data_IF_704956321616
#
_entry.id   IF_704956321616
#
_cell.length_a   1.000
_cell.length_b   1.000
_cell.length_c   1.000
_cell.angle_alpha   90.00
_cell.angle_beta   90.00
_cell.angle_gamma   90.00
#
_symmetry.space_group_name_H-M   'P 1'
#
loop_
_entity.id
_entity.type
_entity.pdbx_description
1 polymer ?
#
# COMPACT_ATOMS: atom_id res chain seq x y z
N UNK A 1 -31.34 -12.55 7.81
CA UNK A 1 -30.79 -12.94 6.53
C UNK A 1 -29.14 -13.24 7.01
N UNK A 2 -28.86 -14.30 6.24
CA UNK A 2 -27.64 -15.00 6.37
C UNK A 2 -26.35 -14.03 5.40
N UNK A 3 -25.96 -13.10 6.51
CA UNK A 3 -24.85 -12.06 5.16
C UNK A 3 -23.86 -12.81 4.60
N UNK A 4 -23.66 -13.67 3.62
CA UNK A 4 -22.71 -14.43 3.20
C UNK A 4 -21.33 -13.50 2.92
N UNK A 5 -20.31 -13.51 3.65
CA UNK A 5 -18.99 -13.22 3.69
C UNK A 5 -18.36 -13.60 2.50
N UNK A 6 -18.10 -12.28 1.60
CA UNK A 6 -17.61 -12.36 0.24
C UNK A 6 -16.00 -12.65 0.26
N UNK A 7 -15.28 -13.43 -0.34
CA UNK A 7 -14.40 -13.81 -0.17
C UNK A 7 -13.71 -13.03 -1.90
N UNK A 8 -12.85 -11.58 -1.94
CA UNK A 8 -11.96 -11.18 -2.53
C UNK A 8 -10.54 -11.51 -3.02
N UNK A 9 -10.14 -11.18 -3.92
CA UNK A 9 -8.50 -10.60 -3.76
C UNK A 9 -8.07 -9.12 -3.72
N UNK A 10 -7.43 -9.01 -2.34
CA UNK A 10 -6.99 -7.73 -1.88
C UNK A 10 -5.65 -7.52 -3.18
N UNK A 11 -5.27 -8.38 -3.38
CA UNK A 11 -3.69 -8.12 -3.95
C UNK A 11 -3.01 -9.27 -4.47
N UNK A 12 -1.90 -9.20 -5.18
CA UNK A 12 -1.21 -10.01 -6.04
C UNK A 12 0.37 -9.69 -6.35
N UNK A 13 0.89 -10.85 -6.60
CA UNK A 13 2.45 -10.39 -6.58
C UNK A 13 3.11 -11.62 -7.00
N UNK A 14 4.45 -11.53 -7.62
CA UNK A 14 5.16 -12.45 -8.57
C UNK A 14 6.46 -12.65 -7.64
N UNK A 15 7.30 -13.70 -7.78
CA UNK A 15 8.42 -13.80 -6.98
C UNK A 15 9.32 -14.76 -7.45
N UNK A 16 10.33 -15.30 -6.97
CA UNK A 16 11.33 -16.36 -7.03
C UNK A 16 11.22 -16.93 -5.80
N UNK A 17 9.81 -17.36 -5.26
CA UNK A 17 9.69 -17.68 -3.75
C UNK A 17 10.18 -19.14 -3.19
N UNK A 18 9.46 -20.23 -4.28
CA UNK A 18 9.74 -21.38 -4.09
C UNK A 18 11.17 -21.95 -4.41
N UNK A 19 11.73 -21.37 -5.65
CA UNK A 19 13.12 -21.70 -6.13
C UNK A 19 13.94 -20.19 -6.70
N UNK A 20 14.75 -20.41 -6.98
CA UNK A 20 15.78 -19.14 -7.49
C UNK A 20 15.38 -19.35 -9.49
N UNK A 21 14.75 -18.08 -9.67
CA UNK A 21 14.13 -17.40 -10.82
C UNK A 21 13.05 -18.19 -11.42
N UNK A 22 11.96 -18.66 -10.29
CA UNK A 22 10.76 -19.22 -10.40
C UNK A 22 9.73 -17.77 -10.61
N UNK A 23 8.99 -18.01 -11.41
CA UNK A 23 7.87 -16.67 -11.08
C UNK A 23 6.18 -17.36 -10.62
N UNK A 24 6.77 -17.29 -9.24
CA UNK A 24 5.95 -18.00 -8.40
C UNK A 24 4.77 -16.38 -8.55
N UNK A 25 3.18 -16.97 -8.31
CA UNK A 25 2.55 -15.92 -8.04
C UNK A 25 1.60 -16.03 -6.37
N UNK A 26 1.95 -15.35 -5.65
CA UNK A 26 1.10 -15.09 -4.52
C UNK A 26 -0.03 -14.43 -5.28
N UNK A 27 -1.16 -14.57 -4.24
CA UNK A 27 -2.43 -14.00 -4.02
C UNK A 27 -3.23 -13.33 -2.81
N UNK A 28 -3.23 -12.93 -2.36
CA UNK A 28 -3.75 -11.90 -0.97
C UNK A 28 -5.43 -12.06 -0.91
N UNK A 29 -6.02 -13.49 -0.71
CA UNK A 29 -7.49 -13.41 -0.70
C UNK A 29 -7.87 -12.48 0.74
N UNK A 30 -9.05 -11.78 0.96
CA UNK A 30 -9.32 -11.60 2.21
C UNK A 30 -10.83 -12.04 1.95
N UNK A 31 -11.82 -11.75 3.33
CA UNK A 31 -13.18 -12.23 3.51
C UNK A 31 -13.76 -10.72 3.99
N UNK A 32 -15.05 -10.65 3.43
CA UNK A 32 -15.32 -9.38 3.89
C UNK A 32 -16.83 -9.43 4.08
N UNK A 33 -16.93 -8.83 4.88
CA UNK A 33 -19.18 -8.95 5.78
C UNK A 33 -19.62 -8.39 4.89
N UNK A 34 -19.48 -7.36 3.94
CA UNK A 34 -20.18 -7.36 2.86
C UNK A 34 -19.23 -6.11 1.55
N UNK A 35 -19.63 -6.04 0.50
CA UNK A 35 -19.05 -5.30 -0.39
C UNK A 35 -19.07 -4.01 -0.31
N UNK A 36 -19.05 -2.97 0.69
CA UNK A 36 -18.79 -1.82 0.98
C UNK A 36 -18.30 -1.62 2.58
N UNK A 37 -17.63 -2.51 2.94
CA UNK A 37 -16.19 -2.96 4.08
C UNK A 37 -14.98 -2.63 3.35
N UNK A 38 -14.33 -2.02 4.09
CA UNK A 38 -12.89 -1.63 3.82
C UNK A 38 -11.91 -2.77 4.59
N UNK A 39 -12.84 -3.30 5.49
CA UNK A 39 -12.31 -4.50 6.32
C UNK A 39 -12.45 -5.62 6.38
N UNK A 40 -11.09 -6.29 6.17
CA UNK A 40 -11.19 -7.89 5.93
C UNK A 40 -11.26 -8.79 7.36
N UNK A 41 -11.92 -9.56 7.63
CA UNK A 41 -12.19 -10.42 8.86
C UNK A 41 -11.23 -11.63 8.83
N UNK A 42 -11.20 -11.88 7.53
CA UNK A 42 -10.01 -12.76 7.47
C UNK A 42 -8.79 -12.97 6.12
N UNK A 43 -7.87 -13.36 6.40
CA UNK A 43 -6.68 -13.35 5.22
C UNK A 43 -6.15 -14.72 4.69
N UNK A 44 -6.19 -15.11 3.71
CA UNK A 44 -5.56 -16.53 2.98
C UNK A 44 -4.56 -16.02 2.09
N UNK A 45 -3.53 -16.67 1.96
CA UNK A 45 -2.61 -16.78 0.91
C UNK A 45 -2.78 -17.46 -0.17
N UNK A 46 -2.49 -17.43 -1.15
CA UNK A 46 -2.73 -18.33 -2.19
C UNK A 46 -1.48 -18.27 -2.98
N UNK A 47 -0.80 -19.60 -3.16
CA UNK A 47 0.81 -19.51 -4.07
C UNK A 47 0.39 -20.18 -5.09
N UNK A 48 0.19 -19.76 -6.46
CA UNK A 48 0.62 -20.57 -7.15
C UNK A 48 1.79 -20.98 -7.67
N UNK A 49 2.18 -22.44 -7.09
CA UNK A 49 4.03 -22.32 -7.90
C UNK A 49 3.81 -22.76 -8.99
N UNK A 50 4.93 -22.38 -9.69
CA UNK A 50 5.33 -23.16 -11.03
C UNK A 50 5.49 -24.46 -11.09
N UNK A 51 4.32 -25.05 -12.03
CA UNK A 51 3.80 -26.19 -12.43
C UNK A 51 3.73 -26.95 -11.41
N UNK A 52 3.48 -26.86 -10.59
CA UNK A 52 2.37 -27.18 -9.20
C UNK A 52 0.81 -26.96 -8.83
N UNK A 53 -0.06 -27.62 -8.44
CA UNK A 53 -1.26 -27.42 -7.60
C UNK A 53 -1.17 -26.22 -6.91
N UNK A 54 -2.13 -25.05 -6.71
CA UNK A 54 -1.92 -24.06 -5.45
C UNK A 54 -2.19 -24.05 -4.63
N UNK A 55 -1.28 -23.62 -3.25
CA UNK A 55 -1.54 -24.19 -2.15
C UNK A 55 -2.11 -22.83 -1.43
N UNK A 56 -3.38 -22.81 -1.02
CA UNK A 56 -3.92 -21.79 0.14
C UNK A 56 -3.34 -21.99 1.18
N UNK A 57 -3.14 -21.15 2.38
CA UNK A 57 -2.37 -20.87 3.41
C UNK A 57 -3.24 -19.93 4.30
N UNK A 58 -3.80 -20.21 5.23
CA UNK A 58 -4.84 -19.32 6.39
C UNK A 58 -3.94 -18.22 7.20
N UNK A 59 -3.51 -16.97 6.60
CA UNK A 59 -2.64 -16.17 7.82
C UNK A 59 -3.59 -15.41 9.22
N UNK A 60 -3.09 -15.71 10.30
CA UNK A 60 -3.83 -15.17 11.32
C UNK A 60 -4.28 -13.77 11.78
N UNK A 61 -4.32 -12.91 10.47
CA UNK A 61 -4.41 -11.53 10.34
C UNK A 61 -5.53 -11.04 10.08
N UNK A 62 -6.41 -9.64 10.68
CA UNK A 62 -7.45 -9.04 9.74
C UNK A 62 -7.52 -7.63 10.08
N UNK A 63 -7.70 -6.90 8.91
CA UNK A 63 -7.34 -5.28 8.85
C UNK A 63 -8.12 -4.65 7.66
N UNK A 64 -7.62 -3.22 7.82
CA UNK A 64 -7.75 -2.92 6.56
C UNK A 64 -6.92 -2.16 5.52
N UNK A 65 -7.14 -1.79 4.49
CA UNK A 65 -5.82 -1.21 3.69
C UNK A 65 -4.62 -2.62 3.59
N UNK A 66 -4.99 -3.42 3.37
CA UNK A 66 -4.04 -4.88 3.53
C UNK A 66 -3.84 -4.39 1.84
N UNK A 67 -2.26 -4.61 2.10
CA UNK A 67 -1.04 -4.82 0.93
C UNK A 67 -0.03 -6.11 0.86
N UNK A 68 -0.23 -7.53 0.00
CA UNK A 68 1.24 -8.08 -0.33
C UNK A 68 1.99 -7.01 -1.41
N UNK A 69 3.62 -7.84 -0.97
CA UNK A 69 4.90 -7.71 -1.35
C UNK A 69 5.29 -8.57 -1.38
N UNK A 70 6.57 -8.87 -2.67
CA UNK A 70 7.15 -9.80 -2.78
C UNK A 70 8.57 -9.25 -2.76
N UNK A 71 9.92 -9.99 -2.38
CA UNK A 71 11.24 -9.21 -1.96
C UNK A 71 12.02 -10.19 -1.26
N UNK A 72 13.21 -10.12 -2.02
CA UNK A 72 14.24 -10.83 -1.34
C UNK A 72 14.65 -10.01 0.18
N UNK A 73 14.47 -10.23 1.44
CA UNK A 73 14.73 -9.78 2.62
C UNK A 73 15.72 -10.58 3.88
N UNK A 74 15.96 -11.73 2.99
CA UNK A 74 16.97 -12.46 4.01
C UNK A 74 18.41 -12.53 3.22
N UNK A 75 18.37 -12.06 2.23
CA UNK A 75 20.11 -11.59 1.08
C UNK A 75 20.18 -13.63 0.72
N UNK A 76 19.22 -14.21 0.74
CA UNK A 76 19.37 -15.63 -0.28
C UNK A 76 19.08 -15.82 -1.52
N UNK A 77 18.47 -14.41 -2.27
CA UNK A 77 18.02 -14.78 -3.48
C UNK A 77 16.78 -15.54 -3.87
N UNK A 78 16.00 -15.84 -2.40
CA UNK A 78 14.92 -16.85 -2.82
C UNK A 78 13.82 -15.18 -1.67
N UNK A 79 13.18 -14.96 -2.90
CA UNK A 79 11.71 -13.77 -2.31
C UNK A 79 10.80 -14.18 -0.75
N UNK A 80 10.88 -13.42 -0.22
CA UNK A 80 9.93 -13.68 0.85
C UNK A 80 8.28 -12.92 0.75
N UNK A 81 7.52 -13.44 1.86
CA UNK A 81 5.88 -12.80 1.04
C UNK A 81 5.72 -11.74 2.49
N UNK A 82 5.89 -10.77 2.15
CA UNK A 82 5.39 -9.17 3.10
C UNK A 82 3.74 -9.47 2.57
N UNK A 83 2.72 -9.58 4.33
CA UNK A 83 1.63 -8.70 4.40
C UNK A 83 2.22 -7.41 5.27
N UNK A 84 1.04 -6.08 4.55
CA UNK A 84 0.85 -5.01 5.86
C UNK A 84 -0.47 -4.71 5.11
N UNK A 85 -0.66 -3.40 6.58
CA UNK A 85 -1.66 -3.01 6.42
C UNK A 85 -2.27 -2.27 7.55
N UNK A 86 -3.56 -2.42 7.90
CA UNK A 86 -3.98 -1.44 9.30
C UNK A 86 -4.76 -1.89 10.21
N UNK A 87 -4.50 -2.46 11.50
CA UNK A 87 -5.54 -2.71 12.48
C UNK A 87 -6.11 -1.98 12.96
N UNK A 88 -7.37 -1.61 13.14
CA UNK A 88 -8.05 -0.66 14.47
C UNK A 88 -8.23 -1.25 15.65
N UNK A 89 -7.59 -0.58 16.76
CA UNK A 89 -7.31 -1.12 17.98
C UNK A 89 -8.29 -1.32 18.47
N UNK A 90 -9.12 -2.71 18.91
CA UNK A 90 -10.35 -2.50 19.97
C UNK A 90 -10.43 -1.47 20.92
N UNK A 91 -9.22 -1.15 21.93
CA UNK A 91 -9.44 0.05 22.72
C UNK A 91 -10.50 0.90 22.21
N UNK A 92 -10.54 1.38 20.59
CA UNK A 92 -11.09 2.45 20.71
C UNK A 92 -12.83 2.36 21.06
N UNK A 93 -13.21 1.42 21.32
CA UNK A 93 -14.64 1.23 21.28
C UNK A 93 -15.14 1.64 22.79
N UNK A 94 -14.41 1.73 23.56
CA UNK A 94 -14.64 2.04 25.02
C UNK A 94 -14.76 3.79 25.92
N UNK A 95 -14.68 4.26 24.80
CA UNK A 95 -15.03 5.74 25.25
C UNK A 95 -16.63 6.20 25.75
N UNK A 96 -17.43 5.29 24.78
CA UNK A 96 -18.59 4.88 25.12
C UNK A 96 -19.63 3.77 25.72
N UNK A 97 -19.56 4.01 27.15
CA UNK A 97 -20.79 4.12 27.79
C UNK A 97 -20.72 4.36 29.82
N UNK A 98 -19.22 4.04 29.92
CA UNK A 98 -19.73 3.92 31.61
C UNK A 98 -18.55 4.95 32.33
N UNK A 99 -18.63 5.68 32.27
CA UNK A 99 -17.89 6.64 33.70
C UNK A 99 -18.04 5.55 34.70
N UNK A 100 -17.28 4.77 35.18
CA UNK A 100 -16.99 4.34 36.49
C UNK A 100 -16.29 3.06 36.42
N UNK A 101 -14.71 2.94 35.67
CA UNK A 101 -14.08 2.12 36.06
C UNK A 101 -12.89 2.14 36.66
N UNK A 102 -12.19 2.06 37.52
CA UNK A 102 -11.01 2.30 38.17
C UNK A 102 -10.18 1.08 37.86
N UNK A 103 -9.49 0.79 36.84
CA UNK A 103 -8.79 -0.46 36.22
C UNK A 103 -7.30 0.38 36.05
N UNK A 104 -6.51 0.35 36.88
CA UNK A 104 -4.81 0.41 36.68
C UNK A 104 -4.50 -0.67 35.61
N UNK A 105 -4.01 0.00 34.44
CA UNK A 105 -3.51 -0.80 33.94
C UNK A 105 -3.19 0.75 32.52
N UNK A 106 -1.81 0.67 32.41
CA UNK A 106 -0.99 1.68 31.18
C UNK A 106 -1.54 1.27 29.95
N UNK A 107 -1.89 2.22 29.67
CA UNK A 107 -1.93 2.17 27.73
C UNK A 107 -3.38 1.81 27.40
N UNK A 108 -4.26 2.84 27.52
CA UNK A 108 -5.50 2.57 26.69
C UNK A 108 -5.73 3.73 25.51
N UNK A 109 -5.19 3.80 25.50
CA UNK A 109 -5.33 5.01 24.11
C UNK A 109 -3.74 5.47 22.79
N UNK A 110 -4.03 4.20 21.85
CA UNK A 110 -3.10 3.53 20.95
C UNK A 110 -4.32 3.94 19.51
N UNK A 111 -3.01 4.93 18.86
CA UNK A 111 -3.98 5.63 17.71
C UNK A 111 -4.13 4.78 16.42
N UNK A 112 -3.23 3.95 16.07
CA UNK A 112 -3.10 3.45 14.62
C UNK A 112 -2.29 1.81 14.76
N UNK A 113 -2.54 0.60 14.35
CA UNK A 113 -1.60 -0.82 14.43
C UNK A 113 -0.95 -0.85 12.85
N UNK A 114 0.03 -0.44 12.77
CA UNK A 114 0.25 -1.13 11.27
C UNK A 114 0.88 -2.48 11.55
N UNK A 115 -0.09 -3.40 10.73
CA UNK A 115 0.22 -4.85 10.80
C UNK A 115 2.10 -4.77 9.46
N UNK A 116 2.36 -5.41 10.37
CA UNK A 116 3.82 -6.15 8.96
C UNK A 116 4.59 -7.35 9.29
N UNK A 117 4.03 -8.04 8.54
CA UNK A 117 4.60 -9.47 8.72
C UNK A 117 5.14 -10.11 7.55
N UNK A 118 6.40 -10.96 7.65
CA UNK A 118 7.29 -11.33 6.80
C UNK A 118 7.50 -13.15 6.56
N UNK A 119 6.80 -13.66 5.69
CA UNK A 119 7.03 -15.01 5.85
C UNK A 119 8.08 -15.82 4.25
N UNK A 120 8.93 -16.56 5.04
CA UNK A 120 9.63 -17.58 4.00
C UNK A 120 9.15 -18.42 3.72
N UNK A 121 8.46 -18.97 2.60
CA UNK A 121 8.42 -20.39 2.39
C UNK A 121 9.08 -21.41 2.25
N UNK A 122 8.81 -22.86 3.07
CA UNK A 122 9.62 -23.43 2.94
C UNK A 122 8.77 -24.72 3.27
N UNK A 123 9.09 -25.91 2.46
CA UNK A 123 8.65 -27.32 2.24
C UNK A 123 6.92 -26.90 2.11
N UNK A 124 6.20 -26.10 1.57
CA UNK A 124 5.45 -26.19 1.79
C UNK A 124 4.52 -25.71 3.20
N UNK A 125 5.14 -24.67 4.15
CA UNK A 125 4.89 -24.08 5.05
C UNK A 125 5.24 -22.33 4.75
N UNK A 126 4.40 -21.72 5.64
CA UNK A 126 5.12 -20.29 5.74
C UNK A 126 6.11 -20.28 7.43
N UNK A 127 6.96 -19.68 7.39
CA UNK A 127 7.87 -19.71 8.66
C UNK A 127 7.73 -17.92 8.21
N UNK A 128 7.21 -17.80 9.70
CA UNK A 128 7.34 -16.31 10.02
C UNK A 128 8.82 -15.91 10.35
N UNK A 129 9.08 -14.93 9.89
CA UNK A 129 10.70 -14.37 10.10
C UNK A 129 11.04 -13.21 10.47
N UNK A 130 9.87 -12.33 10.63
CA UNK A 130 9.42 -11.01 11.11
C UNK A 130 8.38 -10.96 11.25
N UNK A 131 7.49 -10.01 12.51
CA UNK A 131 6.48 -9.61 12.83
C UNK A 131 6.87 -8.51 14.00
N UNK A 132 6.21 -7.06 12.78
CA UNK A 132 5.92 -5.78 13.66
C UNK A 132 5.88 -5.55 15.15
N UNK A 133 4.57 -6.61 15.80
CA UNK A 133 4.19 -6.87 16.86
C UNK A 133 5.62 -7.21 18.04
N UNK A 134 6.00 -8.28 17.47
CA UNK A 134 6.96 -8.51 18.15
C UNK A 134 8.34 -7.95 17.84
N UNK A 135 8.52 -7.52 17.25
CA UNK A 135 9.81 -6.07 16.73
C UNK A 135 9.80 -5.45 18.20
N UNK A 136 8.28 -4.45 18.20
CA UNK A 136 7.59 -3.85 18.90
C UNK A 136 8.04 -3.66 20.48
N UNK A 137 7.70 -5.42 20.59
CA UNK A 137 7.83 -5.34 22.11
C UNK A 137 9.27 -5.87 22.88
N UNK A 138 10.34 -6.32 21.53
CA UNK A 138 11.54 -6.84 21.88
C UNK A 138 12.38 -5.30 21.97
N UNK A 139 11.99 -4.09 21.56
CA UNK A 139 12.58 -2.99 21.07
C UNK A 139 11.72 -1.71 21.41
N UNK A 140 11.81 -2.19 22.77
CA UNK A 140 10.79 -0.68 23.51
C UNK A 140 11.28 0.70 23.69
N UNK A 141 10.62 1.61 23.42
CA UNK A 141 11.32 2.90 23.68
C UNK A 141 10.27 3.79 24.62
N UNK A 142 11.09 4.61 25.26
CA UNK A 142 10.01 5.47 26.68
C UNK A 142 10.38 6.79 26.24
N UNK A 143 9.56 7.92 26.82
CA UNK A 143 9.52 9.07 26.76
C UNK A 143 9.34 9.61 28.32
N UNK A 144 9.59 10.99 28.53
CA UNK A 144 9.34 11.99 29.46
C UNK A 144 9.78 13.21 29.19
N UNK A 145 8.57 13.77 29.80
CA UNK A 145 8.79 15.47 29.72
C UNK A 145 9.93 15.39 30.80
N UNK A 146 10.71 16.71 30.70
CA UNK A 146 11.64 17.34 31.44
C UNK A 146 11.45 18.71 31.74
N UNK A 147 12.11 19.41 32.85
CA UNK A 147 12.23 20.79 32.92
C UNK A 147 12.97 22.01 31.92
N UNK A 148 12.68 23.16 31.90
CA UNK A 148 13.50 23.57 30.66
C UNK A 148 13.08 22.93 29.62
N UNK A 149 11.61 22.96 28.88
CA UNK A 149 10.52 22.68 27.45
C UNK A 149 11.48 21.66 27.43
N UNK A 150 11.72 20.54 28.18
CA UNK A 150 12.77 19.48 27.02
C UNK A 150 11.74 17.91 26.74
N UNK A 151 11.78 16.99 26.57
CA UNK A 151 11.48 15.63 26.26
C UNK A 151 13.04 14.80 26.26
N UNK A 152 13.15 13.84 26.93
CA UNK A 152 13.98 12.98 26.99
C UNK A 152 13.54 11.55 26.55
N UNK A 153 14.19 10.80 25.55
CA UNK A 153 13.01 9.40 24.44
C UNK A 153 14.22 8.45 24.80
N UNK A 154 13.95 7.43 25.32
CA UNK A 154 15.19 6.45 25.43
C UNK A 154 14.64 5.60 25.29
N UNK A 155 15.47 4.39 23.74
CA UNK A 155 15.47 3.52 22.76
C UNK A 155 16.78 2.49 23.17
N UNK A 156 16.56 1.39 24.05
CA UNK A 156 17.59 0.65 24.44
C UNK A 156 18.79 1.52 24.90
N UNK A 157 20.06 1.37 24.61
CA UNK A 157 20.97 2.43 24.95
C UNK A 157 21.26 3.64 24.40
N UNK A 158 19.96 3.94 23.38
CA UNK A 158 20.24 5.15 22.63
C UNK A 158 19.04 6.35 23.67
N UNK A 159 19.65 7.26 23.99
CA UNK A 159 18.91 8.49 24.37
C UNK A 159 18.42 9.49 22.96
N UNK A 160 17.63 10.04 23.76
CA UNK A 160 17.45 11.50 22.69
C UNK A 160 17.06 12.64 23.83
N UNK A 161 17.15 13.96 23.64
CA UNK A 161 16.28 14.94 23.73
C UNK A 161 15.83 15.82 22.99
N UNK A 162 14.68 16.02 22.88
CA UNK A 162 13.57 17.06 21.82
C UNK A 162 13.64 18.08 22.71
N UNK A 163 14.14 19.28 22.38
CA UNK A 163 13.77 20.62 22.48
C UNK A 163 12.45 21.50 22.08
N UNK A 164 11.67 21.42 22.87
CA UNK A 164 10.22 21.78 23.06
C UNK A 164 10.00 23.67 22.86
N UNK A 165 11.08 24.35 22.71
CA UNK A 165 11.30 25.54 22.82
C UNK A 165 10.65 26.66 21.86
N UNK A 166 10.51 25.67 21.03
CA UNK A 166 9.56 26.30 19.35
C UNK A 166 8.26 25.83 19.76
N UNK A 167 7.73 25.73 20.56
CA UNK A 167 6.33 25.13 20.88
C UNK A 167 5.42 26.54 21.18
N UNK A 168 4.10 26.81 20.76
CA UNK A 168 3.22 27.82 21.39
C UNK A 168 3.33 28.40 22.80
N UNK A 169 3.17 29.53 23.27
CA UNK A 169 3.27 29.88 25.09
C UNK A 169 2.09 29.14 25.29
N UNK A 170 1.30 28.52 24.96
CA UNK A 170 0.09 28.46 25.43
C UNK A 170 0.11 26.82 25.42
N UNK A 171 0.88 26.64 24.57
CA UNK A 171 0.78 24.98 24.60
C UNK A 171 2.07 24.68 26.06
N UNK A 172 3.21 25.44 25.86
CA UNK A 172 4.28 25.70 27.00
C UNK A 172 3.68 25.60 28.26
N UNK A 173 2.76 26.21 28.63
CA UNK A 173 2.15 26.76 29.77
C UNK A 173 1.41 25.82 29.96
N UNK A 174 0.44 24.79 29.31
CA UNK A 174 0.01 23.52 29.51
C UNK A 174 0.58 22.92 30.55
N UNK A 175 2.05 22.40 30.08
CA UNK A 175 3.11 21.67 31.34
C UNK A 175 3.86 22.57 31.94
N UNK A 176 4.29 23.42 32.08
CA UNK A 176 5.62 24.17 32.42
C UNK A 176 4.31 25.81 33.25
N UNK A 177 5.85 25.80 34.50
CA UNK A 177 5.61 27.03 34.86
C UNK A 177 6.34 27.73 34.26
N UNK A 178 6.53 29.45 34.72
CA UNK A 178 6.98 30.81 34.51
C UNK A 178 8.89 30.11 34.38
N UNK A 179 9.07 29.74 35.29
CA UNK A 179 10.60 29.26 35.53
C UNK A 179 10.97 27.67 34.82
N UNK A 180 9.83 27.81 33.72
CA UNK A 180 10.39 25.96 32.40
C UNK A 180 10.05 24.94 33.57
N UNK A 181 9.72 25.17 34.83
CA UNK A 181 9.84 23.36 35.92
C UNK A 181 7.96 23.22 35.29
N UNK A 182 8.48 21.76 35.01
CA UNK A 182 7.31 21.04 34.44
C UNK A 182 5.97 20.50 35.54
N UNK A 183 4.97 20.89 35.76
CA UNK A 183 3.84 21.46 36.84
C UNK A 183 3.21 20.19 37.04
N UNK A 184 2.90 19.38 35.32
CA UNK A 184 1.89 18.09 35.29
C UNK A 184 2.74 16.80 35.22
N UNK A 185 2.11 15.65 36.11
CA UNK A 185 2.49 14.65 36.03
C UNK A 185 1.91 13.70 34.64
N UNK A 186 2.43 14.29 33.54
CA UNK A 186 1.87 13.90 32.01
C UNK A 186 3.16 13.21 31.20
N UNK A 187 3.50 12.07 30.83
CA UNK A 187 4.20 11.48 29.91
C UNK A 187 3.94 11.53 28.71
N UNK A 188 5.37 11.42 27.89
CA UNK A 188 4.75 11.77 26.34
C UNK A 188 4.36 10.40 25.93
N UNK A 189 3.46 9.77 24.93
CA UNK A 189 3.12 8.18 24.75
C UNK A 189 4.20 7.80 23.29
N UNK A 190 5.17 6.50 23.59
CA UNK A 190 6.05 6.33 22.54
C UNK A 190 4.48 5.34 21.60
N UNK A 191 4.06 5.73 20.47
CA UNK A 191 2.87 4.97 19.60
C UNK A 191 3.00 3.66 18.87
N UNK A 192 2.23 2.94 18.64
CA UNK A 192 2.38 1.66 17.69
C UNK A 192 3.46 2.30 16.76
N UNK A 193 3.92 1.67 16.25
CA UNK A 193 4.69 1.52 15.00
C UNK A 193 3.60 2.01 13.44
N UNK A 194 3.90 3.11 12.88
CA UNK A 194 2.86 3.34 12.05
C UNK A 194 3.20 3.85 10.80
N UNK A 195 4.44 3.18 10.49
CA UNK A 195 4.71 2.89 8.94
C UNK A 195 5.63 1.88 9.34
N UNK A 196 5.54 0.61 8.27
CA UNK A 196 6.73 0.06 7.87
C UNK A 196 6.72 -0.09 6.26
N UNK A 197 7.94 0.06 5.86
CA UNK A 197 8.33 -0.05 4.24
C UNK A 197 9.51 -0.86 4.15
N UNK A 198 9.15 -1.63 3.05
CA UNK A 198 10.48 -2.37 2.20
C UNK A 198 10.97 -1.60 1.25
N UNK A 199 12.52 -0.96 1.60
CA UNK A 199 12.88 -0.46 0.94
C UNK A 199 14.35 -0.73 0.40
N UNK A 200 15.13 -0.73 -0.54
CA UNK A 200 16.05 -1.47 -1.28
C UNK A 200 17.30 -0.16 -1.80
N UNK A 201 18.10 -0.53 -1.18
CA UNK A 201 19.26 0.78 -1.68
C UNK A 201 19.60 0.35 -3.28
N UNK A 202 20.26 0.99 -3.34
CA UNK A 202 21.13 0.91 -5.26
C UNK A 202 22.03 0.00 -5.18
N UNK A 203 22.50 0.30 -4.00
CA UNK A 203 23.84 -0.82 -4.09
C UNK A 203 23.87 -2.51 -3.32
N UNK A 204 22.06 -2.58 -2.94
CA UNK A 204 22.25 -3.63 -2.00
C UNK A 204 20.95 -4.56 -3.10
N UNK A 205 21.16 -6.22 -2.76
CA UNK A 205 20.31 -6.76 -4.05
C UNK A 205 19.35 -7.45 -2.84
N UNK A 206 19.11 -7.48 -1.20
CA UNK A 206 18.37 -7.52 -0.78
C UNK A 206 17.61 -6.08 -0.40
N UNK A 207 16.11 -6.34 0.26
CA UNK A 207 15.52 -5.23 0.95
C UNK A 207 15.67 -5.17 2.46
N UNK A 208 15.53 -4.10 2.66
CA UNK A 208 16.06 -3.58 4.23
C UNK A 208 14.10 -3.07 4.48
N UNK A 209 14.16 -3.32 5.55
CA UNK A 209 13.17 -2.91 6.27
C UNK A 209 12.46 -1.23 7.02
N UNK A 210 12.26 -0.30 6.67
CA UNK A 210 12.04 1.10 7.17
C UNK A 210 10.62 1.13 8.34
N UNK A 211 11.28 1.47 9.77
CA UNK A 211 10.11 1.28 10.58
C UNK A 211 9.88 3.04 11.08
N UNK A 212 8.60 3.73 11.33
CA UNK A 212 8.20 4.51 11.34
C UNK A 212 7.19 4.20 12.66
N UNK A 213 7.90 5.04 14.09
CA UNK A 213 6.69 5.06 15.41
C UNK A 213 7.05 6.51 16.15
N UNK A 214 6.00 7.15 16.24
CA UNK A 214 5.68 8.31 16.52
C UNK A 214 5.81 8.48 17.76
N UNK A 215 6.15 9.91 18.53
CA UNK A 215 6.28 10.20 20.15
C UNK A 215 4.92 11.27 19.58
N UNK A 216 4.28 11.06 20.62
CA UNK A 216 3.18 11.75 20.99
C UNK A 216 3.22 12.32 22.45
N UNK A 217 2.70 13.65 22.00
CA UNK A 217 2.92 14.41 23.29
C UNK A 217 1.33 14.38 24.29
N UNK A 218 0.82 15.74 24.45
CA UNK A 218 -0.46 15.98 25.67
C UNK A 218 -1.49 15.37 24.44
N UNK A 219 -1.46 15.36 23.29
CA UNK A 219 -2.68 14.84 22.73
C UNK A 219 -1.98 14.40 21.75
N UNK A 220 -3.39 13.26 20.98
CA UNK A 220 -3.07 12.54 19.49
C UNK A 220 -2.54 13.05 18.53
N UNK A 221 -2.66 14.49 18.01
CA UNK A 221 -2.21 15.43 16.93
C UNK A 221 -0.96 15.57 17.16
N UNK A 222 -0.75 16.19 18.68
CA UNK A 222 1.19 16.58 19.04
C UNK A 222 1.71 15.41 19.18
N UNK A 223 2.57 15.57 17.61
CA UNK A 223 3.61 15.20 17.24
C UNK A 223 4.88 15.63 18.04
N UNK A 224 5.67 14.82 18.89
CA UNK A 224 6.50 15.84 19.27
C UNK A 224 8.46 15.34 18.32
N UNK A 225 8.24 14.05 17.93
CA UNK A 225 8.85 13.79 16.71
C UNK A 225 9.04 11.77 16.29
N UNK A 226 9.49 11.33 15.36
CA UNK A 226 9.50 10.36 15.19
C UNK A 226 10.78 9.43 15.49
N UNK A 227 10.41 8.15 16.14
CA UNK A 227 11.93 7.12 15.88
C UNK A 227 11.85 6.51 14.50
N UNK A 228 12.23 6.78 13.54
CA UNK A 228 12.88 5.69 12.67
C UNK A 228 14.20 4.90 12.72
N UNK A 229 13.90 3.62 12.63
CA UNK A 229 14.36 2.46 12.29
C UNK A 229 14.76 1.65 11.21
N UNK A 230 16.14 1.55 10.65
CA UNK A 230 16.30 0.69 9.41
C UNK A 230 17.04 -0.62 9.99
N UNK A 231 16.40 -1.29 9.38
CA UNK A 231 16.69 -2.93 10.17
C UNK A 231 16.73 -3.95 8.50
N UNK A 232 17.83 -4.50 8.36
CA UNK A 232 17.85 -5.97 7.32
C UNK A 232 17.81 -7.29 8.32
N UNK A 233 16.75 -8.24 7.74
CA UNK A 233 16.85 -9.41 8.12
C UNK A 233 17.42 -10.51 7.51
N UNK A 234 18.76 -10.31 7.49
CA UNK A 234 20.00 -11.29 6.59
C UNK A 234 20.12 -11.98 7.39
N UNK A 235 20.58 -13.49 6.70
CA UNK A 235 20.44 -14.60 7.50
C UNK A 235 19.19 -15.28 8.19
N UNK A 236 17.86 -14.57 7.87
CA UNK A 236 17.04 -15.12 8.90
C UNK A 236 17.08 -14.01 10.33
N UNK A 237 18.41 -13.32 10.69
CA UNK A 237 18.25 -12.36 11.47
C UNK A 237 18.42 -11.00 11.50
N UNK A 238 17.35 -10.86 12.62
CA UNK A 238 17.21 -9.17 12.45
C UNK A 238 18.13 -8.35 13.19
N UNK A 239 18.85 -7.36 12.21
CA UNK A 239 19.90 -6.46 12.44
C UNK A 239 19.39 -5.29 12.40
N UNK A 240 19.29 -4.08 13.68
CA UNK A 240 19.47 -3.37 13.46
C UNK A 240 20.25 -2.24 13.03
N UNK A 241 20.27 -1.82 11.45
CA UNK A 241 21.49 -0.62 11.00
C UNK A 241 21.13 0.19 11.51
N UNK A 242 20.32 1.03 11.69
CA UNK A 242 20.13 2.23 12.15
C UNK A 242 19.26 2.67 13.00
N UNK A 243 19.18 3.52 13.63
CA UNK A 243 18.12 3.93 14.78
C UNK A 243 17.70 5.35 15.10
N UNK A 244 17.25 6.73 15.08
CA UNK A 244 16.89 7.26 15.02
C UNK A 244 16.17 8.62 14.88
N UNK A 245 16.29 9.55 15.69
CA UNK A 245 15.10 10.37 15.97
C UNK A 245 14.62 11.27 15.06
N UNK A 246 13.59 11.41 14.66
CA UNK A 246 13.84 12.69 13.38
C UNK A 246 12.48 13.45 13.77
N UNK A 247 12.98 14.45 14.19
CA UNK A 247 11.98 16.09 15.19
C UNK A 247 11.98 17.33 14.34
N UNK A 248 11.14 17.70 13.48
CA UNK A 248 11.02 18.92 12.73
C UNK A 248 10.62 20.37 14.00
N UNK A 249 11.09 21.51 13.35
CA UNK A 249 10.38 22.59 14.40
C UNK A 249 9.30 23.07 13.96
N UNK A 250 8.21 22.92 15.03
CA UNK A 250 7.05 23.13 15.03
C UNK A 250 5.94 23.78 13.91
N UNK A 251 7.18 24.76 13.80
CA UNK A 251 6.23 25.80 12.85
C UNK A 251 6.62 25.57 11.37
N UNK A 252 7.49 24.48 10.96
CA UNK A 252 7.91 24.10 9.42
C UNK A 252 6.43 23.10 9.39
N UNK A 253 6.37 22.57 10.54
CA UNK A 253 5.11 20.99 10.76
C UNK A 253 3.74 21.85 10.39
N UNK A 254 3.55 22.81 11.38
CA UNK A 254 1.98 23.28 11.28
C UNK A 254 2.09 24.23 9.65
N UNK A 255 3.15 24.70 8.86
CA UNK A 255 3.29 25.34 7.68
C UNK A 255 2.56 24.26 6.44
N UNK A 256 3.76 22.80 6.61
CA UNK A 256 3.20 22.04 5.96
C UNK A 256 1.73 20.62 5.96
N UNK A 257 1.40 21.19 7.46
CA UNK A 257 0.11 20.11 7.93
C UNK A 257 -1.24 21.34 7.84
N UNK A 258 -1.38 22.45 7.23
CA UNK A 258 -2.14 23.35 6.78
C UNK A 258 -2.14 23.49 4.98
N UNK A 259 -1.05 23.06 4.61
CA UNK A 259 -1.24 22.92 2.97
C UNK A 259 -1.30 21.42 2.38
N UNK A 260 -1.51 20.88 3.18
CA UNK A 260 -1.91 19.34 3.36
C UNK A 260 -3.42 19.10 3.92
N UNK A 261 -4.04 19.90 4.90
CA UNK A 261 -5.39 19.74 5.45
C UNK A 261 -6.19 20.58 4.62
N UNK A 262 -5.50 21.19 3.39
CA UNK A 262 -6.32 21.81 2.17
C UNK A 262 -6.19 21.35 0.87
N UNK A 263 -5.79 19.86 1.03
CA UNK A 263 -5.55 18.85 -0.04
C UNK A 263 -6.20 17.97 0.38
N UNK A 264 -7.55 16.99 0.28
CA UNK A 264 -7.81 15.78 1.09
C UNK A 264 -6.96 15.16 0.26
N UNK A 265 -6.72 14.09 1.55
CA UNK A 265 -6.37 12.83 1.03
C UNK A 265 -7.43 11.80 1.10
N UNK A 266 -8.33 12.03 -0.13
CA UNK A 266 -9.29 11.30 -0.95
C UNK A 266 -8.36 10.36 -1.78
N UNK A 267 -8.77 9.17 -1.90
CA UNK A 267 -8.76 8.38 -3.00
C UNK A 267 -9.78 8.54 -3.73
N UNK A 268 -9.72 9.35 -4.63
CA UNK A 268 -10.21 9.79 -5.82
C UNK A 268 -10.52 8.31 -6.59
N UNK A 269 -11.34 7.40 -5.82
CA UNK A 269 -12.00 6.10 -6.77
C UNK A 269 -12.76 6.47 -7.46
N UNK A 270 -12.81 7.00 -9.04
CA UNK A 270 -13.03 7.47 -10.24
C UNK A 270 -14.52 6.67 -10.37
N UNK A 271 -14.50 5.23 -10.43
CA UNK A 271 -15.84 4.74 -10.30
C UNK A 271 -15.65 3.30 -9.91
N UNK A 272 -16.47 2.39 -8.79
CA UNK A 272 -16.71 1.20 -9.32
C UNK A 272 -18.01 1.18 -9.80
N UNK A 273 -18.06 -0.05 -11.02
CA UNK A 273 -19.15 -0.13 -12.06
C UNK A 273 -18.70 -0.62 -13.60
N UNK A 274 -19.26 -1.97 -13.20
CA UNK A 274 -19.19 -2.88 -14.51
C UNK A 274 -20.03 -2.15 -16.20
N UNK A 275 -19.73 -1.08 -16.89
CA UNK A 275 -19.95 -0.87 -17.58
C UNK A 275 -19.63 -0.83 -19.34
N UNK A 276 -20.77 -1.21 -19.89
CA UNK A 276 -19.85 -1.96 -21.31
C UNK A 276 -19.49 -0.50 -22.29
N UNK A 277 -17.97 -0.40 -22.22
CA UNK A 277 -17.81 1.18 -23.51
C UNK A 277 -17.27 0.17 -24.00
N UNK A 278 -18.10 0.56 -25.79
CA UNK A 278 -18.04 -0.29 -26.84
C UNK A 278 -16.48 -0.26 -27.90
N UNK A 279 -16.68 -1.42 -28.38
CA UNK A 279 -15.53 -2.02 -29.35
C UNK A 279 -15.34 -1.44 -29.98
N UNK A 280 -13.75 -0.61 -30.65
CA UNK A 280 -13.37 0.22 -32.08
C UNK A 280 -12.06 -0.75 -32.43
N UNK A 281 -12.40 -1.38 -33.70
CA UNK A 281 -11.59 -1.71 -34.25
C UNK A 281 -9.71 -0.86 -34.78
N UNK A 282 -9.00 -1.28 -34.71
CA UNK A 282 -7.42 -1.19 -35.06
C UNK A 282 -7.69 -0.96 -36.43
N UNK A 283 -6.69 0.13 -36.99
CA UNK A 283 -6.51 0.37 -38.98
C UNK A 283 -5.01 -0.44 -38.59
N UNK A 284 -4.94 -1.13 -39.16
CA UNK A 284 -3.82 -1.86 -40.24
C UNK A 284 -3.14 -1.28 -41.37
N UNK A 285 -1.97 -0.49 -41.46
CA UNK A 285 -1.69 -0.24 -42.74
C UNK A 285 -0.96 -1.59 -43.66
N UNK A 286 -1.36 -2.41 -44.32
CA UNK A 286 -0.86 -3.04 -45.17
C UNK A 286 -1.38 -2.23 -47.03
N UNK A 287 -0.35 -2.48 -47.98
CA UNK A 287 0.23 -1.57 -49.00
C UNK A 287 -1.27 -2.26 -49.66
N UNK A 288 -1.88 -1.21 -49.95
CA UNK A 288 -3.13 -1.98 -50.84
C UNK A 288 -4.35 -2.02 -50.42
N UNK A 289 -5.41 -1.90 -49.54
CA UNK A 289 -6.88 -2.21 -49.54
C UNK A 289 -7.04 -1.71 -48.35
N UNK A 290 -8.19 -0.34 -47.93
CA UNK A 290 -8.52 0.09 -46.89
C UNK A 290 -9.84 -0.91 -46.40
N UNK A 291 -9.94 -1.99 -46.21
CA UNK A 291 -11.13 -2.73 -44.92
C UNK A 291 -10.58 -2.87 -44.14
N UNK A 292 -12.15 -2.68 -43.36
CA UNK A 292 -12.16 -2.31 -41.95
C UNK A 292 -12.16 -4.19 -41.61
N UNK A 293 -11.61 -4.98 -40.86
CA UNK A 293 -11.95 -6.38 -40.24
C UNK A 293 -12.16 -6.40 -39.21
N UNK A 294 -13.47 -6.93 -38.92
CA UNK A 294 -14.25 -7.62 -37.90
C UNK A 294 -13.27 -8.60 -36.63
N UNK A 295 -11.98 -8.92 -37.19
CA UNK A 295 -10.81 -9.48 -36.30
C UNK A 295 -9.92 -9.28 -35.69
N UNK A 296 -10.22 -8.30 -34.23
CA UNK A 296 -9.49 -7.82 -33.11
C UNK A 296 -9.57 -8.10 -32.07
N UNK A 297 -8.33 -7.92 -31.63
CA UNK A 297 -8.27 -7.38 -29.94
C UNK A 297 -8.61 -6.12 -29.69
N UNK A 298 -9.60 -6.89 -28.73
CA UNK A 298 -10.03 -5.13 -28.02
C UNK A 298 -9.91 -5.02 -26.58
N UNK A 299 -9.73 -3.69 -26.38
CA UNK A 299 -9.47 -3.09 -24.84
C UNK A 299 -10.70 -2.86 -23.88
N UNK A 300 -11.17 -3.62 -23.32
CA UNK A 300 -12.49 -2.71 -21.84
C UNK A 300 -12.31 -2.47 -21.01
N UNK A 301 -12.80 -1.56 -20.41
CA UNK A 301 -12.14 -0.59 -19.34
C UNK A 301 -12.98 -0.89 -18.54
N UNK A 302 -12.31 -1.41 -16.99
CA UNK A 302 -13.05 -2.02 -15.95
C UNK A 302 -13.01 -1.16 -14.48
N UNK A 303 -12.20 -0.35 -14.25
CA UNK A 303 -11.88 1.06 -13.64
C UNK A 303 -11.14 1.84 -13.75
N UNK A 304 -11.24 3.05 -13.65
CA UNK A 304 -10.15 4.08 -13.61
C UNK A 304 -9.58 4.59 -12.01
N UNK A 305 -8.49 4.67 -11.64
CA UNK A 305 -8.29 4.85 -10.51
C UNK A 305 -7.17 6.53 -10.55
N UNK A 306 -6.90 6.97 -9.89
CA UNK A 306 -5.89 7.85 -9.79
C UNK A 306 -5.04 8.35 -8.56
N UNK A 307 -4.23 7.94 -8.17
CA UNK A 307 -3.31 7.92 -6.97
C UNK A 307 -1.67 8.72 -6.99
N UNK A 308 -1.56 9.34 -6.16
CA UNK A 308 -0.50 9.97 -6.36
C UNK A 308 0.39 10.33 -7.80
N UNK A 309 -0.83 10.88 -8.79
CA UNK A 309 -0.37 11.49 -9.71
C UNK A 309 -0.01 10.08 -11.28
N UNK A 310 -0.93 9.22 -10.89
CA UNK A 310 -0.68 8.19 -11.65
C UNK A 310 -2.52 7.85 -11.74
N UNK A 311 -2.92 7.46 -13.13
CA UNK A 311 -3.93 7.50 -13.34
C UNK A 311 -4.05 6.00 -13.74
N UNK A 312 -4.16 4.94 -12.76
CA UNK A 312 -4.58 3.43 -13.27
C UNK A 312 -5.65 3.11 -14.11
N UNK A 313 -5.74 2.12 -15.00
CA UNK A 313 -6.86 2.01 -16.14
C UNK A 313 -7.21 0.13 -15.76
N UNK A 314 -7.80 -0.32 -15.16
CA UNK A 314 -8.13 -1.36 -14.71
C UNK A 314 -8.64 -2.16 -16.16
N UNK A 315 -8.63 -3.22 -16.73
CA UNK A 315 -8.96 -3.69 -17.92
C UNK A 315 -9.14 -4.88 -18.74
N UNK A 316 -9.95 -5.16 -19.64
CA UNK A 316 -9.16 -6.61 -19.74
C UNK A 316 -8.72 -6.48 -22.06
N UNK A 317 -8.36 -7.19 -21.73
CA UNK A 317 -7.69 -7.74 -23.27
C UNK A 317 -8.81 -8.30 -23.75
N UNK A 318 -9.27 -8.47 -25.21
CA UNK A 318 -10.16 -9.26 -25.43
C UNK A 318 -9.48 -9.62 -26.73
N UNK A 319 -9.15 -11.11 -27.16
CA UNK A 319 -8.61 -11.47 -28.65
C UNK A 319 -10.10 -11.43 -29.18
N UNK A 320 -10.68 -10.75 -30.34
CA UNK A 320 -11.48 -11.37 -31.20
C UNK A 320 -10.77 -12.44 -32.73
N UNK A 321 -9.69 -12.55 -32.68
CA UNK A 321 -9.10 -12.93 -33.90
C UNK A 321 -9.12 -14.32 -33.87
N UNK A 322 -9.17 -14.79 -34.77
CA UNK A 322 -8.92 -16.13 -35.51
C UNK A 322 -7.79 -17.40 -35.01
N UNK A 323 -7.00 -16.81 -34.41
CA UNK A 323 -5.49 -17.36 -34.20
C UNK A 323 -4.79 -16.69 -32.22
N UNK A 324 -4.17 -17.41 -32.12
CA UNK A 324 -3.50 -16.84 -30.75
C UNK A 324 -2.59 -15.77 -30.85
N UNK A 325 -2.83 -14.76 -29.64
CA UNK A 325 -1.97 -13.93 -29.52
C UNK A 325 -0.74 -14.36 -28.54
N UNK A 326 0.76 -14.54 -28.70
CA UNK A 326 1.70 -15.32 -28.30
C UNK A 326 2.49 -13.97 -27.72
N UNK A 327 2.59 -12.90 -28.24
CA UNK A 327 2.80 -12.13 -27.45
C UNK A 327 2.21 -10.38 -27.91
N UNK A 328 2.20 -9.66 -27.04
CA UNK A 328 1.78 -8.19 -27.17
C UNK A 328 2.64 -7.05 -26.75
N UNK A 329 3.11 -6.16 -27.87
CA UNK A 329 4.00 -5.27 -27.58
C UNK A 329 3.82 -3.94 -28.66
N UNK A 330 4.60 -2.64 -27.86
CA UNK A 330 3.58 -1.45 -28.37
C UNK A 330 2.41 -1.10 -28.79
N UNK A 331 1.71 -1.32 -27.41
CA UNK A 331 0.52 -1.22 -27.28
C UNK A 331 0.26 0.22 -26.98
N UNK A 332 -0.29 0.97 -27.90
CA UNK A 332 -0.56 2.52 -28.13
C UNK A 332 -2.45 2.20 -27.14
N UNK A 333 -2.05 2.78 -26.30
CA UNK A 333 -3.29 3.53 -25.73
C UNK A 333 -4.11 4.65 -25.75
N UNK A 334 -5.07 4.95 -26.10
CA UNK A 334 -5.64 6.38 -26.01
C UNK A 334 -6.95 6.86 -25.81
N UNK A 335 -7.16 7.43 -24.49
CA UNK A 335 -8.86 7.56 -24.26
C UNK A 335 -9.14 8.73 -24.60
N UNK A 336 -10.47 8.59 -25.12
CA UNK A 336 -10.84 10.62 -24.99
C UNK A 336 -12.32 10.41 -24.51
N UNK A 337 -12.69 11.21 -24.33
CA UNK A 337 -14.05 11.83 -23.91
C UNK A 337 -15.14 11.83 -24.66
N UNK A 338 -16.82 12.31 -24.39
CA UNK A 338 -17.85 12.65 -25.63
C UNK A 338 -17.16 13.51 -26.30
N UNK A 339 -16.29 14.78 -26.10
CA UNK A 339 -15.95 16.00 -26.45
C UNK A 339 -14.27 15.70 -27.43
N UNK A 340 -14.06 14.62 -27.44
CA UNK A 340 -12.91 13.76 -28.18
C UNK A 340 -11.79 14.80 -27.47
N UNK A 341 -11.98 15.15 -26.04
CA UNK A 341 -10.44 15.53 -25.91
C UNK A 341 -9.63 14.27 -25.27
N UNK A 342 -8.20 14.20 -25.25
CA UNK A 342 -7.71 13.00 -24.60
C UNK A 342 -7.40 12.99 -23.38
N UNK A 343 -8.14 12.26 -22.46
CA UNK A 343 -7.85 11.80 -20.94
C UNK A 343 -6.89 10.99 -21.01
N UNK A 344 -6.22 9.84 -21.57
CA UNK A 344 -5.04 9.14 -21.26
C UNK A 344 -4.68 8.98 -23.05
N UNK A 345 -3.36 9.11 -22.79
CA UNK A 345 -2.01 8.60 -24.42
C UNK A 345 -1.21 8.14 -23.93
N UNK A 346 -0.77 6.73 -24.08
CA UNK A 346 0.33 6.27 -23.76
C UNK A 346 0.68 4.40 -24.74
N UNK A 347 2.02 4.21 -24.91
CA UNK A 347 2.83 3.51 -25.49
C UNK A 347 2.89 2.73 -24.45
N UNK A 348 2.59 1.58 -24.43
CA UNK A 348 2.77 -0.12 -23.71
C UNK A 348 3.58 -0.93 -24.37
N UNK A 349 5.23 -0.46 -24.20
CA UNK A 349 6.53 -1.61 -25.32
C UNK A 349 6.08 -2.80 -24.77
N UNK A 350 5.38 -3.21 -23.29
CA UNK A 350 5.13 -5.04 -23.36
C UNK A 350 3.95 -4.77 -22.27
N UNK A 351 3.52 -5.67 -23.18
CA UNK A 351 1.86 -6.40 -22.00
C UNK A 351 2.04 -7.37 -21.89
N UNK A 352 2.22 -8.17 -20.62
CA UNK A 352 1.86 -9.37 -20.46
C UNK A 352 0.27 -9.65 -20.26
N UNK A 353 0.12 -10.83 -21.45
CA UNK A 353 -0.87 -11.36 -21.83
C UNK A 353 -0.80 -13.20 -21.63
N UNK A 354 0.40 -13.21 -20.62
CA UNK A 354 0.30 -14.59 -19.91
C UNK A 354 0.94 -15.43 -21.08
N UNK A 355 0.73 -16.84 -21.15
CA UNK A 355 1.56 -17.61 -22.38
C UNK A 355 0.83 -17.68 -23.66
N UNK A 356 0.13 -16.95 -23.71
CA UNK A 356 -0.67 -16.62 -24.87
C UNK A 356 -1.96 -16.18 -24.78
N UNK A 357 -2.68 -15.23 -25.59
CA UNK A 357 -4.31 -15.17 -25.69
C UNK A 357 -4.93 -15.58 -27.25
N UNK A 358 -5.38 -16.83 -26.50
CA UNK A 358 -6.36 -17.93 -27.38
C UNK A 358 -7.92 -16.58 -28.07
N UNK A 359 -8.43 -17.28 -29.41
CA UNK A 359 -9.38 -16.97 -29.59
C UNK A 359 -10.44 -16.33 -28.80
N UNK A 360 -11.44 -15.64 -28.63
CA UNK A 360 -12.19 -15.44 -27.84
C UNK A 360 -12.15 -15.10 -26.30
N UNK A 361 -10.66 -15.62 -25.91
CA UNK A 361 -10.05 -15.36 -24.51
C UNK A 361 -9.92 -13.66 -24.45
N UNK A 362 -9.65 -13.59 -22.56
CA UNK A 362 -9.93 -12.60 -22.11
C UNK A 362 -8.73 -12.85 -20.94
N UNK A 363 -7.95 -11.26 -21.13
CA UNK A 363 -6.77 -11.60 -19.82
C UNK A 363 -7.03 -10.09 -19.29
N UNK A 364 -7.03 -9.92 -18.12
CA UNK A 364 -6.79 -8.39 -17.42
C UNK A 364 -5.66 -8.19 -17.63
N UNK A 365 -5.71 -6.59 -17.31
CA UNK A 365 -4.07 -5.57 -17.90
C UNK A 365 -4.85 -4.55 -16.82
N UNK A 366 -3.43 -3.84 -16.23
CA UNK A 366 -3.15 -2.74 -15.31
C UNK A 366 -2.73 -1.57 -16.12
N UNK A 367 -3.09 -1.12 -16.68
CA UNK A 367 -2.34 0.00 -17.64
C UNK A 367 -1.84 1.41 -16.62
N UNK A 368 -0.84 2.00 -16.55
CA UNK A 368 -0.32 2.49 -15.37
C UNK A 368 -0.09 4.31 -16.43
N UNK A 369 -0.53 5.09 -16.42
CA UNK A 369 -0.37 6.68 -16.79
C UNK A 369 0.23 7.60 -15.94
N UNK A 370 2.08 8.33 -16.55
CA UNK A 370 2.28 9.34 -15.17
C UNK A 370 1.65 10.62 -15.99
N UNK A 371 1.82 11.71 -14.32
CA UNK A 371 1.22 12.88 -14.85
C UNK A 371 1.23 13.49 -15.89
N UNK A 372 1.84 13.40 -17.33
CA UNK A 372 2.29 13.78 -18.38
C UNK A 372 1.81 13.07 -19.64
N UNK A 373 0.92 12.02 -19.11
CA UNK A 373 0.53 10.85 -20.12
C UNK A 373 -1.04 10.93 -19.85
N UNK A 374 -1.58 11.65 -19.08
CA UNK A 374 -3.31 11.79 -18.72
C UNK A 374 -3.79 12.97 -18.38
N UNK A 375 -4.69 13.59 -18.38
CA UNK A 375 -5.53 14.35 -17.85
C UNK A 375 -7.04 14.67 -17.60
N UNK A 376 -7.76 14.13 -16.33
CA UNK A 376 -8.86 14.11 -16.13
C UNK A 376 -9.61 15.55 -15.52
N UNK A 377 -10.44 15.48 -16.49
CA UNK A 377 -11.55 16.97 -16.63
C UNK A 377 -12.40 16.98 -15.48
N UNK A 378 -13.01 17.62 -15.38
CA UNK A 378 -14.00 17.64 -14.25
C UNK A 378 -15.12 17.70 -14.11
N UNK A 379 -15.86 17.65 -15.83
CA UNK A 379 -16.89 16.82 -16.55
C UNK A 379 -17.02 15.79 -17.34
N UNK A 380 -15.42 14.93 -17.34
CA UNK A 380 -15.16 13.71 -17.58
C UNK A 380 -16.64 12.49 -16.55
N UNK A 381 -17.41 12.44 -17.98
CA UNK A 381 -17.85 11.27 -18.09
C UNK A 381 -17.49 9.66 -18.44
N UNK A 382 -16.80 8.86 -17.44
CA UNK A 382 -16.01 7.88 -18.09
C UNK A 382 -17.04 7.18 -18.75
N UNK A 383 -18.41 6.71 -19.17
CA UNK A 383 -18.95 6.19 -19.56
C UNK A 383 -19.13 6.12 -20.91
N UNK A 384 -18.77 7.72 -21.39
CA UNK A 384 -18.92 8.15 -23.22
C UNK A 384 -17.19 8.26 -23.38
N UNK A 385 -16.57 7.52 -22.43
CA UNK A 385 -15.31 7.00 -22.85
C UNK A 385 -14.62 6.34 -24.37
N UNK A 386 -14.13 7.10 -24.95
CA UNK A 386 -13.60 6.30 -26.47
C UNK A 386 -12.35 5.39 -26.33
N UNK A 387 -11.71 4.19 -26.64
CA UNK A 387 -10.44 4.07 -26.63
C UNK A 387 -10.15 3.60 -28.03
N UNK A 388 -9.19 3.58 -28.71
CA UNK A 388 -8.45 3.71 -29.73
C UNK A 388 -6.38 2.98 -29.33
N UNK A 389 -6.72 1.68 -29.66
CA UNK A 389 -5.89 1.02 -29.68
C UNK A 389 -5.26 0.48 -30.53
N UNK A 390 -3.49 0.48 -30.81
CA UNK A 390 -2.24 0.24 -31.64
C UNK A 390 -1.53 -0.87 -31.24
N UNK A 391 -1.06 -1.69 -31.55
CA UNK A 391 -0.06 -2.64 -31.50
C UNK A 391 0.64 -3.20 -32.22
N UNK A 392 1.52 -4.18 -31.85
CA UNK A 392 2.97 -5.09 -32.37
C UNK A 392 2.17 -6.24 -31.92
N UNK A 393 1.72 -7.83 -32.65
CA UNK A 393 1.68 -8.83 -32.33
C UNK A 393 2.30 -9.58 -33.01
N UNK A 394 2.79 -10.94 -32.50
CA UNK A 394 3.37 -12.22 -32.98
C UNK A 394 2.33 -12.88 -32.81
N UNK A 395 1.91 -14.06 -33.88
CA UNK A 395 0.99 -15.37 -33.83
C UNK A 395 1.70 -16.72 -33.48
#
# INVERSE_FOLDING_TARGET
>A
MISSNKKLIIDAAYGSITNKYTEDKVILVGEFPDEKSNYANSLQLVINRENDLPLTIDVPYSGYNMQLFVGDFTGDRLENIMIRGEYKNPCNNIINENKNLNSTSENKNIINYEIGVIYKYENENLIEIFNLETYRKNNSCSAKFKNNYRTSVTCGKKKYLIDLSTRSKEYLGMMYDENKKLRLNLSPIIDNPSGIYPIKQAFNDYYELLIYQRIVGINRMDILGTIETLLDLRDNKLNIIYEGLLSYPHEEVYKLRNKRENKSKDRIKILEGSKFIKAYSSKSKTKNNTEIKNDDLNLMIKSMDEEANILYVDAYLLNLKSYELKSLSNLKVILKDDKNRIVGNKVFNKVDIGKGLKPKEKVRVLLSFFSNEYNIFDNLDINDLTCEINYDARS
#
